data_IF_685263807320
#
_entry.id   IF_685263807320
#
_cell.length_a   1.000
_cell.length_b   1.000
_cell.length_c   1.000
_cell.angle_alpha   90.00
_cell.angle_beta   90.00
_cell.angle_gamma   90.00
#
_symmetry.space_group_name_H-M   'P 1'
#
loop_
_entity.id
_entity.type
_entity.pdbx_description
1 polymer ?
#
# COMPACT_ATOMS: atom_id res chain seq x y z
N UNK A 1 0.30 -3.85 15.69
CA UNK A 1 0.20 -4.53 14.71
C UNK A 1 -0.87 -5.48 15.08
N UNK A 2 -1.85 -5.63 14.05
CA UNK A 2 -3.10 -6.16 14.21
C UNK A 2 -3.58 -7.18 13.53
N UNK A 3 -3.65 -8.63 13.97
CA UNK A 3 -3.70 -10.12 13.58
C UNK A 3 -4.80 -10.13 13.13
N UNK A 4 -4.84 -10.42 12.08
CA UNK A 4 -6.07 -10.97 11.22
C UNK A 4 -6.37 -11.85 11.39
N UNK A 5 -5.29 -13.15 11.83
CA UNK A 5 -5.66 -14.36 11.89
C UNK A 5 -5.97 -15.40 10.50
N UNK A 6 -5.25 -14.58 9.24
CA UNK A 6 -5.84 -14.68 7.58
C UNK A 6 -4.31 -15.51 7.14
N UNK A 7 -4.68 -16.34 6.55
CA UNK A 7 -3.14 -16.79 6.04
C UNK A 7 -3.53 -17.33 4.27
N UNK A 8 -2.48 -16.96 3.65
CA UNK A 8 -2.42 -17.51 2.41
C UNK A 8 -1.55 -18.38 2.15
N UNK A 9 -1.43 -19.61 1.37
CA UNK A 9 -0.57 -20.08 0.27
C UNK A 9 0.11 -19.48 -1.11
N UNK A 10 1.58 -19.18 -0.55
CA UNK A 10 2.47 -19.06 -2.01
C UNK A 10 2.21 -19.60 -2.90
N UNK A 11 1.83 -19.82 -4.35
CA UNK A 11 1.82 -20.42 -5.32
C UNK A 11 3.26 -20.33 -6.08
N UNK A 12 3.53 -21.88 -7.14
CA UNK A 12 5.03 -22.10 -7.49
C UNK A 12 5.18 -20.83 -8.22
N UNK A 13 4.38 -19.72 -8.38
CA UNK A 13 4.61 -18.31 -9.29
C UNK A 13 5.30 -17.20 -8.30
N UNK A 14 5.02 -17.24 -7.10
CA UNK A 14 5.45 -16.59 -6.15
C UNK A 14 4.25 -15.85 -6.03
N UNK A 15 3.02 -16.38 -6.07
CA UNK A 15 1.79 -15.24 -6.04
C UNK A 15 1.00 -15.55 -5.09
N UNK A 16 0.30 -14.70 -4.14
CA UNK A 16 -0.65 -14.79 -3.31
C UNK A 16 -2.18 -13.80 -3.38
N UNK A 17 -2.76 -14.34 -3.09
CA UNK A 17 -4.41 -13.63 -3.05
C UNK A 17 -4.78 -12.74 -2.06
N UNK A 18 -4.66 -11.52 -2.11
CA UNK A 18 -5.23 -10.84 -0.97
C UNK A 18 -6.59 -10.68 -0.86
N UNK A 19 -6.86 -11.31 0.48
CA UNK A 19 -8.47 -11.55 0.57
C UNK A 19 -9.04 -10.42 0.93
N UNK A 20 -10.30 -10.42 0.51
CA UNK A 20 -11.23 -9.74 0.22
C UNK A 20 -11.65 -8.84 0.98
N UNK A 21 -11.66 -9.27 2.35
CA UNK A 21 -11.48 -8.71 3.34
C UNK A 21 -11.04 -7.22 3.09
N UNK A 22 -9.90 -7.64 3.41
CA UNK A 22 -8.29 -6.39 3.02
C UNK A 22 -8.77 -5.88 2.20
N UNK A 23 -8.98 -6.24 1.10
CA UNK A 23 -9.17 -5.37 0.31
C UNK A 23 -10.11 -4.28 -0.04
N UNK A 24 -11.28 -4.85 1.37
CA UNK A 24 -12.64 -3.86 1.10
C UNK A 24 -11.85 -2.92 1.90
N UNK A 25 -10.78 -3.26 2.75
CA UNK A 25 -10.64 -2.39 4.29
C UNK A 25 -9.83 -0.99 3.80
N UNK A 26 -9.15 -1.87 2.74
CA UNK A 26 -8.27 -0.58 2.16
C UNK A 26 -8.39 0.08 0.66
N UNK A 27 -10.07 -0.43 0.32
CA UNK A 27 -10.31 0.21 -0.91
C UNK A 27 -9.65 -0.35 -2.21
N UNK A 28 -9.15 -1.24 -2.28
CA UNK A 28 -7.93 -1.95 -3.52
C UNK A 28 -9.07 -3.14 -4.12
N UNK A 29 -8.99 -2.21 -5.67
CA UNK A 29 -10.12 -2.55 -6.55
C UNK A 29 -9.03 -3.15 -7.78
N UNK A 30 -9.88 -3.90 -8.21
CA UNK A 30 -9.28 -4.69 -9.95
C UNK A 30 -8.37 -3.71 -10.61
N UNK A 31 -7.09 -3.91 -11.00
CA UNK A 31 -5.94 -2.70 -11.79
C UNK A 31 -5.80 -1.96 -10.57
N UNK A 32 -5.78 -1.80 -9.59
CA UNK A 32 -4.77 -0.88 -8.57
C UNK A 32 -3.49 -1.01 -8.36
N UNK A 33 -2.43 -0.16 -7.95
CA UNK A 33 -1.56 -0.61 -7.86
C UNK A 33 -1.20 -1.22 -6.50
N UNK A 34 -0.57 -1.83 -6.14
CA UNK A 34 0.00 -1.69 -4.38
C UNK A 34 1.40 -1.58 -4.53
N UNK A 35 2.11 -1.25 -3.47
CA UNK A 35 3.09 -1.20 -3.16
C UNK A 35 3.89 -1.81 -2.15
N UNK A 36 4.82 -2.43 -2.61
CA UNK A 36 6.05 -3.27 -1.94
C UNK A 36 6.77 -2.47 -0.67
N UNK A 37 6.69 -2.63 0.16
CA UNK A 37 7.97 -2.13 1.68
C UNK A 37 8.30 -3.03 2.29
N UNK A 38 9.49 -3.10 3.10
CA UNK A 38 10.41 -4.24 3.84
C UNK A 38 10.53 -3.46 5.01
N UNK A 39 10.70 -4.20 6.17
CA UNK A 39 11.14 -3.55 7.35
C UNK A 39 11.30 -4.79 8.06
N UNK A 40 12.85 -4.79 8.38
CA UNK A 40 13.32 -6.02 9.40
C UNK A 40 12.61 -7.29 8.89
N UNK A 41 11.68 -8.09 9.30
CA UNK A 41 11.33 -9.43 8.73
C UNK A 41 9.80 -9.44 8.49
N UNK A 42 9.26 -8.26 7.82
CA UNK A 42 8.22 -7.83 7.13
C UNK A 42 8.32 -7.68 5.89
N UNK A 43 7.43 -7.74 4.98
CA UNK A 43 6.95 -7.53 3.65
C UNK A 43 5.35 -6.42 3.59
N UNK A 44 5.81 -5.38 3.66
CA UNK A 44 4.11 -4.29 4.25
C UNK A 44 3.06 -4.22 2.42
N UNK A 45 2.52 -4.14 2.20
CA UNK A 45 1.69 -3.79 0.99
C UNK A 45 1.00 -2.46 1.30
N UNK A 46 1.00 -1.89 0.73
CA UNK A 46 0.16 -0.52 0.56
C UNK A 46 -0.62 0.06 -0.63
N UNK A 47 -1.74 0.30 -0.25
CA UNK A 47 -2.07 1.18 -1.51
C UNK A 47 -1.53 2.74 -1.73
N UNK A 48 -1.07 2.61 -2.92
CA UNK A 48 -0.55 4.09 -3.35
C UNK A 48 -1.86 5.06 -2.31
N UNK A 49 -0.82 6.38 -2.04
CA UNK A 49 -1.54 7.71 -1.57
C UNK A 49 -2.46 8.54 -2.50
N UNK A 50 -3.82 8.65 -2.23
CA UNK A 50 -4.52 9.00 -3.39
C UNK A 50 -3.60 10.49 -4.31
N UNK A 51 -2.81 11.10 -3.55
CA UNK A 51 -2.01 12.41 -4.08
C UNK A 51 -1.42 11.71 -5.28
N UNK A 52 -1.19 10.39 -5.23
CA UNK A 52 -0.26 10.19 -6.45
C UNK A 52 -1.00 10.26 -7.73
N UNK A 53 -2.50 10.06 -7.91
CA UNK A 53 -3.23 10.75 -8.88
C UNK A 53 -3.44 11.64 -9.35
N UNK A 54 -3.46 12.74 -8.89
CA UNK A 54 -2.91 13.80 -9.01
C UNK A 54 -2.05 14.69 -9.51
N UNK A 55 -1.90 15.56 -10.50
CA UNK A 55 -0.95 16.58 -11.13
C UNK A 55 -0.39 16.36 -10.39
N UNK A 56 1.30 16.09 -11.02
CA UNK A 56 2.52 15.99 -10.86
C UNK A 56 2.92 17.18 -9.59
N UNK A 57 2.33 18.69 -9.98
CA UNK A 57 2.90 19.81 -9.39
C UNK A 57 2.23 19.85 -8.25
N UNK A 58 1.29 19.62 -7.89
CA UNK A 58 0.10 19.18 -6.69
C UNK A 58 0.72 18.34 -6.07
N UNK A 59 1.30 16.74 -6.14
CA UNK A 59 2.04 16.48 -5.46
C UNK A 59 3.27 16.53 -4.78
N UNK A 60 3.88 17.37 -5.58
CA UNK A 60 5.45 17.91 -5.38
C UNK A 60 5.11 18.72 -4.35
N UNK A 61 3.99 19.77 -4.23
CA UNK A 61 3.59 20.85 -3.41
C UNK A 61 3.52 19.92 -1.82
N UNK A 62 2.80 19.25 -2.23
CA UNK A 62 2.29 18.69 -1.09
C UNK A 62 3.17 17.75 -0.53
N UNK A 63 4.39 17.43 -0.86
CA UNK A 63 5.58 16.73 -0.49
C UNK A 63 6.34 17.68 0.33
N UNK A 64 6.59 18.92 -0.50
CA UNK A 64 7.17 20.00 0.03
C UNK A 64 6.85 20.40 1.36
N UNK A 65 5.27 20.50 1.33
CA UNK A 65 4.48 21.13 2.49
C UNK A 65 5.27 19.92 3.85
N UNK A 66 4.57 18.48 3.36
CA UNK A 66 4.69 17.48 4.42
C UNK A 66 6.29 17.35 5.16
N UNK A 67 7.03 17.93 4.22
CA UNK A 67 8.98 17.91 4.70
C UNK A 67 9.08 19.22 5.72
N UNK A 68 8.11 20.33 5.33
CA UNK A 68 8.58 21.12 6.17
C UNK A 68 7.95 21.43 7.95
N UNK A 69 6.84 20.13 7.36
CA UNK A 69 6.49 19.66 9.53
C UNK A 69 6.90 18.63 9.82
N UNK A 70 7.37 18.04 9.01
CA UNK A 70 7.80 16.83 9.84
C UNK A 70 9.27 17.07 10.67
N UNK A 71 10.21 18.30 10.73
CA UNK A 71 11.40 18.17 11.75
C UNK A 71 10.92 18.28 12.89
#
# INVERSE_FOLDING_TARGET
MKNTGITRKLDELGRIVIPKEIRNNFKIEEGDQVEFFLSNNEIIIKKPSILKGLDDEIYKLFQVYNLKFHN
#
